data_IF_878654090260
#
_entry.id   IF_878654090260
#
_cell.length_a   1.000
_cell.length_b   1.000
_cell.length_c   1.000
_cell.angle_alpha   90.00
_cell.angle_beta   90.00
_cell.angle_gamma   90.00
#
_symmetry.space_group_name_H-M   'P 1'
#
loop_
_entity.id
_entity.type
_entity.pdbx_description
1 polymer ?
#
# COMPACT_ATOMS: atom_id res chain seq x y z
N UNK A 1 47.92 33.05 46.07
CA UNK A 1 47.66 32.91 44.80
C UNK A 1 46.73 31.68 44.65
N UNK A 2 47.13 30.48 43.97
CA UNK A 2 47.42 29.26 43.30
C UNK A 2 46.15 28.79 44.23
N UNK A 3 46.29 28.43 44.99
CA UNK A 3 44.57 27.86 46.16
C UNK A 3 43.70 28.56 45.69
N UNK A 4 43.28 29.50 45.01
CA UNK A 4 41.96 30.13 44.48
C UNK A 4 41.35 29.90 43.76
N UNK A 5 42.39 29.88 42.73
CA UNK A 5 42.11 29.02 40.78
C UNK A 5 41.31 28.40 40.59
N UNK A 6 42.03 26.97 42.04
CA UNK A 6 41.97 25.37 41.90
C UNK A 6 40.21 25.31 42.33
N UNK A 7 39.92 26.35 43.07
CA UNK A 7 38.15 26.45 43.84
C UNK A 7 37.37 26.99 42.72
N UNK A 8 37.46 27.82 42.05
CA UNK A 8 37.04 28.36 40.83
C UNK A 8 36.87 27.54 39.30
N UNK A 9 37.84 26.79 39.30
CA UNK A 9 37.85 26.18 38.34
C UNK A 9 36.85 24.71 38.59
N UNK A 10 36.81 24.46 39.74
CA UNK A 10 36.01 23.04 40.29
C UNK A 10 34.52 23.42 40.12
N UNK A 11 34.03 25.13 40.22
CA UNK A 11 32.99 25.50 40.51
C UNK A 11 32.05 25.23 39.49
N UNK A 12 32.96 25.47 37.91
CA UNK A 12 32.41 26.07 37.07
C UNK A 12 32.40 24.32 36.05
N UNK A 13 33.03 23.61 36.78
CA UNK A 13 32.59 22.09 36.23
C UNK A 13 31.11 21.60 36.25
N UNK A 14 31.05 22.11 37.45
CA UNK A 14 29.90 21.76 38.03
C UNK A 14 28.04 22.02 37.43
N UNK A 15 28.91 23.17 36.57
CA UNK A 15 27.09 23.92 36.13
C UNK A 15 27.30 23.57 34.50
N UNK A 16 28.26 22.46 34.19
CA UNK A 16 28.27 22.03 32.31
C UNK A 16 27.37 21.18 32.61
N UNK A 17 26.72 20.21 33.96
CA UNK A 17 26.06 18.82 33.68
C UNK A 17 24.68 18.85 33.75
N UNK A 18 24.10 19.92 32.90
CA UNK A 18 22.80 19.90 32.73
C UNK A 18 23.05 19.18 31.28
N UNK A 19 23.35 17.34 31.54
CA UNK A 19 22.75 16.57 30.35
C UNK A 19 21.30 16.88 29.71
N UNK A 20 21.77 17.19 28.51
CA UNK A 20 20.04 17.24 28.08
C UNK A 20 19.77 15.84 27.83
N UNK A 21 18.99 15.14 29.07
CA UNK A 21 18.62 14.03 29.11
C UNK A 21 17.29 14.02 27.88
N UNK A 22 18.82 13.23 26.46
CA UNK A 22 17.86 12.97 25.49
C UNK A 22 16.60 11.83 25.88
N UNK A 23 15.53 12.53 25.54
CA UNK A 23 14.68 11.43 25.95
C UNK A 23 14.94 10.47 24.76
N UNK A 24 15.29 9.26 25.33
CA UNK A 24 14.86 7.73 24.65
C UNK A 24 13.58 7.52 24.45
N UNK A 25 13.48 7.46 22.72
CA UNK A 25 12.09 6.86 22.19
C UNK A 25 12.87 6.02 22.00
N UNK A 26 12.05 4.50 22.44
CA UNK A 26 12.83 2.96 22.73
C UNK A 26 11.25 2.44 21.02
N UNK A 27 12.03 1.71 19.97
CA UNK A 27 11.49 1.22 18.94
C UNK A 27 10.24 0.23 19.77
N UNK A 28 9.25 -0.08 19.42
CA UNK A 28 8.37 -0.94 19.88
C UNK A 28 8.31 -2.16 18.78
N UNK A 29 8.40 -2.15 17.46
CA UNK A 29 8.72 -2.79 17.13
C UNK A 29 9.73 -2.66 15.82
N UNK A 30 10.34 -3.61 15.31
CA UNK A 30 11.33 -3.32 13.96
C UNK A 30 10.39 -3.77 12.51
N UNK A 31 9.99 -2.69 11.75
CA UNK A 31 9.78 -3.55 10.43
C UNK A 31 10.58 -4.57 9.81
N UNK A 32 10.02 -5.35 9.04
CA UNK A 32 11.27 -6.49 8.37
C UNK A 32 11.43 -5.41 7.08
N UNK A 33 10.27 -4.99 6.29
CA UNK A 33 10.02 -4.67 4.91
C UNK A 33 9.85 -3.15 4.77
N UNK A 34 8.40 -2.33 5.77
CA UNK A 34 8.12 -1.55 5.90
C UNK A 34 9.04 -0.25 5.94
N UNK A 35 8.98 0.67 5.15
CA UNK A 35 10.32 1.89 5.46
C UNK A 35 9.56 3.07 6.03
N UNK A 36 8.00 3.49 5.51
CA UNK A 36 7.73 4.96 5.49
C UNK A 36 6.67 4.78 6.84
N UNK A 37 6.76 4.13 7.82
CA UNK A 37 6.15 4.00 9.34
C UNK A 37 7.29 3.30 10.21
N UNK A 38 7.06 4.20 11.62
CA UNK A 38 7.95 3.38 12.59
C UNK A 38 6.84 3.43 13.75
N UNK A 39 6.68 2.04 14.66
CA UNK A 39 5.87 2.35 16.08
C UNK A 39 7.14 2.72 17.38
N UNK A 40 6.52 3.48 18.08
CA UNK A 40 8.31 3.90 18.89
C UNK A 40 7.03 4.41 20.70
N UNK A 41 7.41 4.03 21.36
CA UNK A 41 7.53 4.42 22.75
C UNK A 41 8.20 5.37 23.59
N UNK A 42 7.53 6.02 24.18
CA UNK A 42 8.04 6.96 24.83
C UNK A 42 7.02 7.18 26.48
N UNK A 43 7.83 6.89 27.59
CA UNK A 43 6.80 6.59 29.04
C UNK A 43 5.97 5.77 28.79
N UNK A 44 4.90 6.19 28.99
CA UNK A 44 3.63 5.39 28.66
C UNK A 44 2.62 5.36 27.39
N UNK A 45 3.54 6.48 26.75
CA UNK A 45 2.63 6.78 25.05
C UNK A 45 3.30 5.98 24.01
N UNK A 46 2.77 5.57 23.18
CA UNK A 46 2.67 5.09 22.50
C UNK A 46 2.57 5.99 21.15
N UNK A 47 3.78 5.86 20.01
CA UNK A 47 3.73 6.82 19.05
C UNK A 47 3.66 6.27 17.40
N UNK A 48 3.03 6.76 16.77
CA UNK A 48 3.39 6.07 14.96
C UNK A 48 3.78 7.45 14.54
N UNK A 49 5.22 7.13 14.04
CA UNK A 49 6.19 7.96 12.77
C UNK A 49 5.24 7.53 11.49
N UNK A 50 4.78 8.48 11.30
CA UNK A 50 4.91 8.26 9.43
C UNK A 50 5.62 8.96 8.79
N UNK A 51 6.75 8.00 7.68
CA UNK A 51 8.01 8.67 7.34
C UNK A 51 7.39 8.89 5.80
N UNK A 52 7.93 10.49 5.57
CA UNK A 52 7.20 10.58 3.82
C UNK A 52 8.10 9.51 2.89
N UNK A 53 7.83 9.93 1.90
CA UNK A 53 8.75 8.86 0.60
C UNK A 53 9.85 9.60 0.45
N UNK A 54 10.04 10.87 1.18
CA UNK A 54 11.88 11.42 0.70
C UNK A 54 12.29 11.20 1.78
N UNK A 55 11.91 10.15 2.62
CA UNK A 55 12.39 9.99 4.08
C UNK A 55 13.47 11.34 4.82
N UNK A 56 12.81 12.55 4.40
CA UNK A 56 13.15 13.99 5.18
C UNK A 56 12.43 14.49 6.37
N UNK A 57 10.95 14.38 6.34
CA UNK A 57 10.35 14.88 7.38
C UNK A 57 9.71 13.40 7.56
N UNK A 58 8.80 13.73 8.78
CA UNK A 58 8.28 12.32 9.97
C UNK A 58 7.36 13.08 10.78
N UNK A 59 6.44 12.99 10.72
CA UNK A 59 5.13 13.28 11.67
C UNK A 59 4.55 11.80 12.84
N UNK A 60 5.11 12.62 14.06
CA UNK A 60 4.57 11.53 15.49
C UNK A 60 3.46 11.64 15.65
N UNK A 61 2.14 10.70 15.54
CA UNK A 61 1.21 10.68 16.31
C UNK A 61 0.87 9.66 17.58
N UNK A 62 1.10 10.68 19.13
CA UNK A 62 1.51 10.07 20.45
C UNK A 62 0.04 9.66 20.64
N UNK A 63 -0.11 8.36 21.54
CA UNK A 63 -1.84 8.00 21.90
C UNK A 63 -1.20 7.34 23.22
N UNK A 64 -1.95 6.71 24.59
CA UNK A 64 -2.23 6.66 25.62
C UNK A 64 -2.77 5.56 25.67
N UNK A 65 -4.02 5.60 24.64
CA UNK A 65 -5.17 4.48 24.69
C UNK A 65 -5.56 4.64 23.22
N UNK A 66 -5.86 2.75 23.19
CA UNK A 66 -6.21 2.51 21.63
C UNK A 66 -7.54 3.46 21.51
N UNK A 67 -7.63 3.28 19.82
CA UNK A 67 -8.42 4.41 19.39
C UNK A 67 -9.70 3.50 18.80
N UNK A 68 -10.60 4.14 19.57
CA UNK A 68 -12.12 2.99 18.97
C UNK A 68 -13.26 3.97 17.89
N UNK A 69 -12.30 5.45 17.49
CA UNK A 69 -13.53 6.25 16.44
C UNK A 69 -12.84 6.72 15.18
N UNK A 70 -12.32 5.27 13.95
CA UNK A 70 -11.58 5.83 13.21
C UNK A 70 -12.36 5.92 11.96
N UNK A 71 -11.71 7.27 11.09
CA UNK A 71 -12.08 7.28 9.68
C UNK A 71 -10.53 6.69 8.93
N UNK A 72 -11.53 5.71 7.79
CA UNK A 72 -10.37 5.29 6.62
C UNK A 72 -10.40 6.05 5.37
N UNK A 73 -9.53 6.39 5.07
CA UNK A 73 -9.63 7.09 3.63
C UNK A 73 -9.19 6.50 2.30
N UNK A 74 -8.54 5.63 2.79
CA UNK A 74 -8.29 4.77 1.82
C UNK A 74 -8.84 2.56 2.68
N UNK A 75 -9.03 2.17 1.31
CA UNK A 75 -9.85 0.72 1.22
C UNK A 75 -8.51 0.25 1.73
N UNK A 76 -7.52 -0.04 1.50
CA UNK A 76 -5.84 -0.42 2.17
C UNK A 76 -5.99 -0.78 3.48
N UNK A 77 -6.55 1.18 4.13
CA UNK A 77 -6.53 0.62 5.52
C UNK A 77 -7.63 -0.08 6.51
N UNK A 78 -8.82 -0.02 5.12
CA UNK A 78 -10.15 -0.80 5.90
C UNK A 78 -9.32 -2.03 6.20
N UNK A 79 -9.16 -2.85 4.98
CA UNK A 79 -8.66 -4.02 4.73
C UNK A 79 -7.65 -4.25 5.92
N UNK A 80 -6.86 -3.46 6.30
CA UNK A 80 -5.62 -4.12 7.50
C UNK A 80 -6.60 -4.13 8.75
N UNK A 81 -7.51 -2.83 8.86
CA UNK A 81 -8.31 -2.98 10.05
C UNK A 81 -8.96 -4.60 10.32
N UNK A 82 -9.48 -4.73 8.89
CA UNK A 82 -10.68 -6.04 8.90
C UNK A 82 -9.53 -7.04 9.08
N UNK A 83 -8.47 -7.64 8.45
CA UNK A 83 -7.80 -8.25 8.48
C UNK A 83 -7.42 -8.82 10.21
N UNK A 84 -7.33 -7.35 10.98
CA UNK A 84 -7.07 -7.88 12.72
C UNK A 84 -8.53 -7.82 13.11
N UNK A 85 -9.49 -7.93 12.68
CA UNK A 85 -10.68 -8.24 13.36
C UNK A 85 -11.18 -7.12 13.91
N UNK A 86 -10.55 -5.61 13.65
CA UNK A 86 -10.81 -3.87 14.36
C UNK A 86 -11.99 -3.35 13.32
N UNK A 87 -12.36 -3.64 12.39
CA UNK A 87 -13.66 -3.17 11.53
C UNK A 87 -14.55 -2.42 12.51
N UNK A 88 -15.09 -2.84 13.50
CA UNK A 88 -15.86 -1.95 14.59
C UNK A 88 -15.22 -0.49 14.99
N UNK A 89 -14.00 -0.49 15.00
CA UNK A 89 -13.39 0.98 15.13
C UNK A 89 -13.92 1.64 13.79
N UNK A 90 -14.16 1.59 12.66
CA UNK A 90 -14.16 2.14 11.42
C UNK A 90 -15.72 3.06 12.07
N UNK A 91 -16.05 4.00 12.08
CA UNK A 91 -16.95 5.01 11.54
C UNK A 91 -17.57 5.62 10.33
N UNK A 92 -16.84 5.92 9.63
CA UNK A 92 -16.73 6.29 7.77
C UNK A 92 -15.62 6.12 7.74
N UNK A 93 -15.92 6.27 6.08
CA UNK A 93 -14.33 5.89 5.04
C UNK A 93 -15.24 7.26 4.14
N UNK A 94 -13.96 7.31 3.22
CA UNK A 94 -14.27 7.82 1.85
C UNK A 94 -14.66 6.76 0.91
N UNK A 95 -15.88 7.18 0.33
CA UNK A 95 -16.42 6.55 -0.80
C UNK A 95 -16.97 5.10 -0.10
N UNK A 96 -18.09 4.98 0.47
CA UNK A 96 -18.44 3.60 0.66
C UNK A 96 -18.84 2.46 -0.10
N UNK A 97 -19.33 3.28 -1.01
CA UNK A 97 -19.54 2.38 -2.66
C UNK A 97 -18.51 1.50 -2.92
N UNK A 98 -17.40 2.03 -3.12
CA UNK A 98 -16.23 1.19 -3.27
C UNK A 98 -15.39 0.25 -2.17
N UNK A 99 -16.33 0.43 -0.98
CA UNK A 99 -15.34 -0.92 -0.58
C UNK A 99 -15.86 -2.16 -0.85
N UNK A 100 -15.36 -3.21 -0.79
CA UNK A 100 -15.37 -4.35 -0.85
C UNK A 100 -15.80 -5.25 0.40
N UNK A 101 -15.58 -4.62 1.23
CA UNK A 101 -15.75 -5.73 2.58
C UNK A 101 -17.25 -5.77 2.72
N UNK A 102 -17.88 -6.91 2.70
CA UNK A 102 -19.75 -6.72 2.86
C UNK A 102 -19.89 -6.89 4.49
N UNK A 103 -18.81 -6.94 5.62
CA UNK A 103 -19.10 -6.76 7.06
C UNK A 103 -18.99 -5.53 6.91
N UNK A 104 -18.37 -4.33 7.08
CA UNK A 104 -18.08 -3.49 6.88
C UNK A 104 -19.56 -2.78 6.54
N UNK A 105 -19.79 -2.98 5.20
CA UNK A 105 -20.77 -2.62 4.98
C UNK A 105 -22.44 -2.66 5.48
N UNK A 106 -22.80 -4.03 6.63
CA UNK A 106 -23.40 -3.98 7.67
C UNK A 106 -23.45 -3.17 8.63
N UNK A 107 -22.48 -2.30 9.01
CA UNK A 107 -21.99 -1.99 9.83
C UNK A 107 -23.00 -0.36 9.90
N UNK A 108 -22.95 0.61 10.39
CA UNK A 108 -23.27 2.20 10.75
C UNK A 108 -22.43 3.03 10.27
N UNK A 109 -21.81 2.61 9.12
CA UNK A 109 -20.75 3.41 8.72
C UNK A 109 -21.10 4.61 7.88
N UNK A 110 -20.13 5.72 8.28
CA UNK A 110 -20.36 6.63 7.61
C UNK A 110 -19.76 6.93 5.96
N UNK A 111 -20.56 7.44 4.74
CA UNK A 111 -20.12 7.96 3.40
C UNK A 111 -19.45 9.74 4.17
N UNK A 112 -18.23 9.79 3.92
CA UNK A 112 -18.17 11.28 3.76
C UNK A 112 -17.28 12.00 2.60
N UNK A 113 -17.57 11.26 1.90
CA UNK A 113 -17.04 11.95 0.31
C UNK A 113 -15.46 12.02 0.11
N UNK A 114 -14.72 12.46 -0.79
CA UNK A 114 -13.75 12.18 -0.95
C UNK A 114 -12.95 13.66 -1.34
N UNK A 115 -12.00 14.05 -1.08
CA UNK A 115 -10.79 14.86 -1.76
C UNK A 115 -11.63 16.46 -1.47
N UNK A 116 -12.10 16.59 -2.69
CA UNK A 116 -12.41 18.05 -2.99
C UNK A 116 -14.02 18.52 -2.38
N UNK A 117 -14.46 17.01 -2.17
CA UNK A 117 -16.13 16.77 -1.65
C UNK A 117 -16.24 16.06 -0.49
N UNK A 118 -15.49 16.42 0.65
CA UNK A 118 -15.24 15.97 2.03
C UNK A 118 -16.40 16.94 2.85
N UNK A 119 -17.24 16.16 3.35
CA UNK A 119 -18.34 16.27 4.12
C UNK A 119 -17.51 16.58 5.62
N UNK A 120 -17.23 18.08 5.94
CA UNK A 120 -16.20 18.37 7.31
C UNK A 120 -17.59 18.36 8.29
N UNK A 121 -18.38 18.84 7.95
CA UNK A 121 -19.27 18.50 9.06
C UNK A 121 -19.75 17.39 9.63
N UNK A 122 -20.11 16.31 8.71
CA UNK A 122 -20.40 15.23 8.78
C UNK A 122 -19.15 14.88 9.74
N UNK A 123 -17.92 14.67 9.34
CA UNK A 123 -16.59 14.25 9.90
C UNK A 123 -16.71 14.88 11.56
N UNK A 124 -16.69 16.16 11.67
CA UNK A 124 -16.88 16.83 13.10
C UNK A 124 -18.12 16.29 14.08
N UNK A 125 -19.19 15.93 13.17
CA UNK A 125 -20.15 15.55 14.42
C UNK A 125 -19.72 13.93 14.87
N UNK A 126 -18.97 13.42 13.87
CA UNK A 126 -18.23 12.04 13.96
C UNK A 126 -17.73 12.01 15.16
N UNK A 127 -17.17 13.38 15.65
CA UNK A 127 -16.10 13.38 16.74
C UNK A 127 -15.19 12.10 16.61
N UNK A 128 -14.36 12.00 15.80
CA UNK A 128 -13.23 10.53 15.40
C UNK A 128 -12.24 11.23 16.30
N UNK A 129 -11.70 10.11 16.63
CA UNK A 129 -10.02 9.57 17.27
C UNK A 129 -9.10 10.07 16.33
N UNK A 130 -9.36 9.72 15.32
CA UNK A 130 -8.72 9.60 14.22
C UNK A 130 -8.70 9.69 13.33
N UNK A 131 -8.41 10.58 12.10
CA UNK A 131 -8.56 10.18 10.13
C UNK A 131 -7.26 9.76 10.07
N UNK A 132 -7.13 8.46 9.15
CA UNK A 132 -6.17 8.04 8.81
C UNK A 132 -6.46 8.24 7.32
N UNK A 133 -5.68 8.90 6.58
CA UNK A 133 -5.44 9.46 5.02
C UNK A 133 -4.09 8.93 4.35
N UNK A 134 -3.91 8.98 3.17
CA UNK A 134 -2.74 8.98 2.01
C UNK A 134 -2.77 10.04 1.46
N UNK A 135 -1.41 10.77 1.03
CA UNK A 135 -0.93 11.43 0.08
C UNK A 135 -0.23 10.86 -1.60
N UNK A 136 -0.95 10.81 -2.51
CA UNK A 136 -1.23 10.10 -3.98
C UNK A 136 1.29 10.93 -4.29
N UNK A 137 0.85 12.22 -4.42
CA UNK A 137 1.89 12.97 -4.29
C UNK A 137 2.93 13.23 -2.97
N UNK A 138 3.68 13.91 -3.17
CA UNK A 138 4.99 14.12 -1.62
C UNK A 138 4.34 14.98 -1.15
N UNK A 139 2.99 15.98 -1.37
CA UNK A 139 2.87 16.54 -0.55
C UNK A 139 1.20 15.98 -0.24
N UNK A 140 1.49 16.79 0.82
CA UNK A 140 0.15 16.67 2.17
C UNK A 140 -1.35 17.41 1.18
N UNK A 141 -2.35 16.59 0.87
CA UNK A 141 -2.94 16.99 0.52
C UNK A 141 -3.97 18.24 1.39
N UNK A 142 -4.05 19.27 0.70
CA UNK A 142 -4.97 21.09 0.96
C UNK A 142 -6.18 20.47 2.14
N UNK A 143 -6.88 19.50 1.99
CA UNK A 143 -7.89 18.80 3.19
C UNK A 143 -7.75 18.86 4.64
N UNK A 144 -6.34 18.11 4.48
CA UNK A 144 -5.48 17.96 5.88
C UNK A 144 -5.11 18.56 6.54
N UNK A 145 -4.58 20.17 5.94
CA UNK A 145 -3.93 20.93 7.21
C UNK A 145 -5.71 21.77 7.43
N UNK A 146 -6.89 22.05 6.57
CA UNK A 146 -8.01 22.24 7.05
C UNK A 146 -8.82 21.35 8.40
N UNK A 147 -8.48 19.80 8.14
CA UNK A 147 -9.14 19.09 9.08
C UNK A 147 -8.22 19.74 10.47
N UNK A 148 -7.44 19.48 10.50
CA UNK A 148 -6.16 20.06 11.35
C UNK A 148 -6.50 21.19 12.44
N UNK A 149 -6.82 22.68 11.22
CA UNK A 149 -7.38 23.28 11.80
C UNK A 149 -8.96 23.58 12.48
N UNK A 150 -9.51 22.45 11.99
CA UNK A 150 -10.73 22.17 12.67
C UNK A 150 -10.71 21.25 13.89
N UNK A 151 -9.53 21.11 14.66
CA UNK A 151 -9.22 20.08 16.01
C UNK A 151 -9.14 18.57 15.65
N UNK A 152 -9.38 18.71 14.36
CA UNK A 152 -9.72 16.76 13.64
C UNK A 152 -8.09 16.06 13.89
N UNK A 153 -7.65 14.98 14.79
CA UNK A 153 -6.67 14.52 14.40
C UNK A 153 -6.31 13.60 13.10
N UNK A 154 -4.89 14.17 12.67
CA UNK A 154 -5.28 13.48 11.19
C UNK A 154 -3.45 12.40 11.17
N UNK A 155 -3.84 11.25 10.61
CA UNK A 155 -2.60 10.54 10.26
C UNK A 155 -2.29 10.46 8.96
N UNK A 156 -1.42 10.85 8.24
CA UNK A 156 -1.15 10.57 6.63
C UNK A 156 -0.05 9.54 6.30
N UNK A 157 -0.58 8.46 5.65
CA UNK A 157 0.38 7.59 5.31
C UNK A 157 0.56 7.40 3.65
N UNK A 158 1.73 6.40 3.37
CA UNK A 158 2.06 6.07 1.95
C UNK A 158 2.54 4.96 1.92
N UNK A 159 1.32 4.48 1.86
CA UNK A 159 1.70 2.25 2.43
C UNK A 159 1.44 2.21 0.75
N UNK A 160 1.22 3.13 -0.17
CA UNK A 160 1.34 2.57 -1.37
C UNK A 160 2.48 3.14 -2.22
N UNK A 161 3.09 3.47 -1.42
CA UNK A 161 4.27 3.44 -2.18
C UNK A 161 6.01 2.94 -1.50
N UNK A 162 5.25 2.10 -0.66
CA UNK A 162 6.32 0.93 0.06
C UNK A 162 6.55 0.22 -1.54
N UNK A 163 7.77 -0.82 -1.52
CA UNK A 163 8.67 -1.28 -2.93
C UNK A 163 8.27 -2.56 -2.66
N UNK A 164 8.20 -3.04 -1.44
CA UNK A 164 8.06 -4.82 -1.11
C UNK A 164 6.97 -5.26 -1.18
N UNK A 165 6.00 -5.73 -1.38
CA UNK A 165 4.74 -6.65 -1.52
C UNK A 165 4.05 -6.91 0.22
N UNK A 166 5.47 -6.97 1.27
CA UNK A 166 5.14 -7.67 2.35
C UNK A 166 5.10 -6.28 3.52
N UNK A 167 5.98 -5.14 2.90
CA UNK A 167 5.84 -4.14 3.72
C UNK A 167 4.80 -3.40 3.84
N UNK A 168 3.22 -3.49 2.29
CA UNK A 168 2.43 -2.93 2.79
C UNK A 168 1.60 -3.68 4.08
N UNK A 169 1.98 -5.27 4.00
CA UNK A 169 1.26 -6.43 4.91
C UNK A 169 1.96 -5.81 6.48
N UNK A 170 2.97 -5.37 6.63
CA UNK A 170 3.55 -4.78 8.02
C UNK A 170 2.41 -3.27 8.65
N UNK A 171 1.18 -2.87 7.96
CA UNK A 171 1.13 -1.72 8.30
C UNK A 171 -0.57 -2.60 9.31
N UNK A 172 -0.72 -3.68 8.81
CA UNK A 172 -1.60 -4.04 9.77
C UNK A 172 -1.43 -4.01 11.22
N UNK A 173 0.12 -3.91 11.65
CA UNK A 173 0.93 -4.02 12.93
C UNK A 173 0.53 -1.88 13.50
N UNK A 174 0.85 -1.62 12.98
CA UNK A 174 0.20 0.34 12.61
C UNK A 174 -0.78 0.29 13.07
N UNK A 175 -1.99 -0.65 12.44
CA UNK A 175 -3.49 -0.31 12.97
C UNK A 175 -3.44 -1.06 14.20
N UNK A 176 -2.86 -2.19 14.60
CA UNK A 176 -2.72 -3.12 15.84
C UNK A 176 -2.52 -2.19 16.68
N UNK A 177 -1.36 -1.62 16.68
CA UNK A 177 -0.61 -0.45 17.66
C UNK A 177 -2.21 0.37 17.91
N UNK A 178 -2.37 1.21 16.89
CA UNK A 178 -3.47 1.96 17.30
C UNK A 178 -4.86 1.54 18.07
N UNK A 179 -5.53 -0.07 18.00
CA UNK A 179 -6.74 -0.78 18.05
C UNK A 179 -5.84 -1.39 19.27
N UNK A 180 -4.85 -1.35 19.93
CA UNK A 180 -4.52 -2.13 20.77
C UNK A 180 -4.89 -3.96 20.23
N UNK A 181 -4.56 -4.38 19.46
CA UNK A 181 -4.19 -5.28 18.91
C UNK A 181 -3.09 -6.08 17.67
N UNK A 182 -1.97 -5.25 18.76
CA UNK A 182 -0.71 -5.39 18.10
C UNK A 182 -0.38 -7.49 18.12
N UNK A 183 -0.85 -8.44 19.30
CA UNK A 183 -0.84 -9.50 18.95
C UNK A 183 -1.63 -10.36 18.11
N UNK A 184 -2.42 -9.97 17.49
CA UNK A 184 -3.61 -10.19 16.29
C UNK A 184 -2.68 -9.62 15.26
N UNK A 185 -2.18 -8.66 14.98
CA UNK A 185 -1.82 -7.77 13.69
C UNK A 185 -0.31 -8.85 13.19
N UNK A 186 0.37 -9.06 14.82
CA UNK A 186 1.67 -9.74 14.44
C UNK A 186 1.56 -10.98 13.96
N UNK A 187 -0.13 -12.08 14.46
CA UNK A 187 0.20 -13.24 13.82
C UNK A 187 -0.62 -13.21 12.63
N UNK A 188 -1.51 -12.25 12.14
CA UNK A 188 -1.80 -11.83 10.75
C UNK A 188 -0.22 -11.68 9.86
N UNK A 189 0.41 -10.94 10.41
CA UNK A 189 1.64 -10.21 9.33
C UNK A 189 2.42 -11.66 8.92
N UNK A 190 2.57 -12.27 10.58
CA UNK A 190 3.69 -14.01 10.22
C UNK A 190 3.03 -14.89 9.86
N UNK A 191 1.55 -15.04 9.35
CA UNK A 191 0.95 -15.76 8.61
C UNK A 191 1.14 -15.38 6.53
N UNK A 192 0.94 -14.13 6.59
CA UNK A 192 0.90 -13.66 5.16
C UNK A 192 2.32 -13.89 4.50
N UNK A 193 2.90 -13.56 5.58
CA UNK A 193 4.77 -13.19 5.01
C UNK A 193 5.29 -14.79 4.91
N UNK A 194 5.00 -15.63 5.98
CA UNK A 194 5.87 -16.63 5.52
C UNK A 194 4.94 -17.94 4.80
N UNK A 195 3.64 -17.46 4.25
CA UNK A 195 3.03 -17.95 2.95
C UNK A 195 3.79 -17.31 1.72
N UNK A 196 3.63 -16.45 1.86
CA UNK A 196 4.38 -15.26 0.77
C UNK A 196 5.79 -15.94 0.17
N UNK A 197 6.52 -15.97 1.23
CA UNK A 197 7.86 -16.56 1.04
C UNK A 197 7.87 -17.83 0.35
N UNK A 198 7.36 -19.24 1.45
CA UNK A 198 7.02 -19.86 1.11
C UNK A 198 6.98 -19.95 -0.83
N UNK A 199 5.44 -19.43 -1.15
CA UNK A 199 5.11 -19.49 -2.16
C UNK A 199 6.56 -19.22 -3.81
N UNK A 200 7.31 -18.09 -2.90
CA UNK A 200 8.43 -17.26 -4.01
C UNK A 200 9.24 -18.39 -3.96
N UNK A 201 9.68 -18.79 -2.88
CA UNK A 201 10.91 -19.94 -2.82
C UNK A 201 10.51 -21.03 -3.84
N UNK A 202 9.23 -21.50 -4.28
CA UNK A 202 9.29 -22.31 -5.04
C UNK A 202 9.04 -22.11 -6.66
N UNK A 203 9.32 -20.93 -6.80
CA UNK A 203 9.06 -20.76 -8.11
C UNK A 203 10.25 -20.80 -9.01
N UNK A 204 10.48 -21.49 -10.10
CA UNK A 204 11.43 -21.82 -10.73
C UNK A 204 11.18 -20.29 -12.04
N UNK A 205 12.63 -19.45 -11.42
CA UNK A 205 12.99 -18.42 -12.78
C UNK A 205 13.99 -18.66 -13.52
N UNK A 206 14.28 -19.89 -14.03
CA UNK A 206 15.47 -20.09 -15.16
C UNK A 206 14.84 -19.27 -16.43
N UNK A 207 13.55 -19.61 -16.60
CA UNK A 207 12.98 -18.63 -17.97
C UNK A 207 12.21 -17.94 -17.17
N UNK A 208 12.05 -16.15 -17.51
CA UNK A 208 11.89 -15.19 -17.17
C UNK A 208 10.28 -15.23 -18.25
N UNK A 209 9.29 -15.27 -17.52
CA UNK A 209 8.03 -15.03 -18.40
C UNK A 209 7.80 -13.21 -18.93
N UNK A 210 7.78 -12.67 -20.19
CA UNK A 210 8.01 -11.15 -20.20
C UNK A 210 6.48 -10.80 -20.60
N UNK A 211 6.50 -9.84 -19.75
CA UNK A 211 5.10 -9.03 -19.38
C UNK A 211 4.93 -7.97 -20.00
N UNK A 212 3.78 -7.91 -20.78
CA UNK A 212 3.07 -6.47 -20.83
C UNK A 212 2.62 -5.89 -19.68
N UNK A 213 2.21 -5.15 -19.21
CA UNK A 213 1.40 -4.48 -18.13
C UNK A 213 0.78 -3.43 -18.30
N UNK A 214 -0.70 -3.29 -17.73
CA UNK A 214 -1.49 -1.74 -17.93
C UNK A 214 -1.83 -1.54 -19.39
N UNK A 215 -2.91 -0.63 -19.51
CA UNK A 215 -3.30 0.09 -20.34
C UNK A 215 -3.00 1.86 -21.04
N UNK A 216 -3.24 3.00 -21.37
CA UNK A 216 -3.13 4.09 -21.32
C UNK A 216 -4.38 4.51 -20.22
N UNK A 217 -3.53 5.50 -19.49
CA UNK A 217 -4.68 6.29 -18.61
C UNK A 217 -4.10 7.39 -19.24
N UNK A 218 -5.77 8.78 -19.96
CA UNK A 218 -5.41 9.12 -20.86
C UNK A 218 -4.29 8.80 -22.13
N UNK A 219 -3.60 9.57 -22.39
CA UNK A 219 -2.38 9.75 -23.31
C UNK A 219 -1.05 9.23 -22.71
N UNK A 220 -1.10 8.64 -21.78
CA UNK A 220 -0.11 8.38 -20.54
C UNK A 220 0.24 6.52 -20.67
N UNK A 221 0.93 5.75 -21.02
CA UNK A 221 0.92 4.21 -20.60
C UNK A 221 2.44 4.64 -19.39
N UNK A 222 1.80 4.34 -18.38
CA UNK A 222 2.15 4.11 -16.71
C UNK A 222 2.96 2.88 -16.97
N UNK A 223 4.06 2.50 -17.16
CA UNK A 223 5.03 1.22 -16.43
C UNK A 223 5.37 1.42 -15.32
N UNK A 224 5.37 0.65 -14.28
CA UNK A 224 5.90 0.32 -12.87
C UNK A 224 7.29 0.06 -12.91
N UNK A 225 8.11 1.18 -11.92
CA UNK A 225 9.34 0.85 -11.86
C UNK A 225 10.01 -0.12 -11.55
N UNK A 226 10.93 -0.96 -12.05
CA UNK A 226 11.50 -2.14 -11.32
C UNK A 226 11.79 -2.77 -9.85
N UNK A 227 11.97 -1.57 -9.28
CA UNK A 227 12.16 -1.80 -7.46
C UNK A 227 10.56 -1.24 -6.82
N UNK A 228 9.80 -1.29 -7.66
CA UNK A 228 8.14 -1.12 -6.82
C UNK A 228 7.61 -2.32 -6.62
N UNK A 229 6.64 -2.60 -6.11
CA UNK A 229 5.58 -3.08 -5.28
C UNK A 229 5.65 -4.19 -6.75
N UNK A 230 4.80 -3.84 -7.95
CA UNK A 230 4.07 -4.74 -8.75
C UNK A 230 5.15 -5.16 -9.50
N UNK A 231 6.41 -5.02 -9.52
CA UNK A 231 7.15 -5.14 -10.20
C UNK A 231 8.05 -6.04 -9.26
N UNK A 232 7.84 -6.27 -8.31
CA UNK A 232 8.60 -7.75 -7.08
C UNK A 232 7.37 -8.48 -7.43
N UNK A 233 6.35 -8.36 -7.06
CA UNK A 233 5.11 -9.58 -7.59
C UNK A 233 5.63 -10.35 -8.59
N UNK A 234 5.90 -9.38 -9.66
CA UNK A 234 5.86 -10.27 -11.01
C UNK A 234 7.58 -10.80 -10.80
N UNK A 235 7.85 -10.61 -10.43
CA UNK A 235 9.75 -10.96 -10.16
C UNK A 235 9.35 -12.20 -9.56
N UNK A 236 8.88 -12.24 -8.40
CA UNK A 236 8.76 -13.34 -6.94
C UNK A 236 7.80 -14.21 -8.33
N UNK A 237 6.94 -13.96 -8.70
CA UNK A 237 6.05 -14.80 -9.83
C UNK A 237 6.99 -15.29 -10.64
N UNK A 238 7.83 -15.61 -11.14
CA UNK A 238 9.00 -16.11 -12.38
C UNK A 238 8.33 -14.65 -13.44
N UNK A 239 8.22 -13.58 -13.32
CA UNK A 239 8.03 -12.77 -14.35
C UNK A 239 9.06 -11.68 -14.65
N UNK A 240 8.92 -10.96 -15.72
CA UNK A 240 9.47 -9.43 -15.75
C UNK A 240 8.85 -8.22 -16.66
N UNK A 241 8.62 -7.39 -15.91
CA UNK A 241 7.84 -6.28 -16.96
C UNK A 241 9.05 -5.49 -17.98
N UNK A 242 8.58 -5.32 -18.97
CA UNK A 242 8.96 -5.21 -20.26
C UNK A 242 8.71 -3.57 -19.65
N UNK A 243 9.82 -3.19 -20.33
CA UNK A 243 10.19 -1.56 -20.15
C UNK A 243 10.36 -0.74 -18.57
N UNK A 244 10.56 -1.71 -17.52
CA UNK A 244 10.35 -1.14 -16.16
C UNK A 244 11.91 -0.64 -15.88
N UNK A 245 12.34 0.34 -15.24
CA UNK A 245 13.39 1.11 -15.57
C UNK A 245 14.10 1.01 -13.46
N UNK A 246 15.38 0.14 -13.83
CA UNK A 246 15.93 -0.22 -12.87
C UNK A 246 16.75 0.63 -12.24
N UNK A 247 16.44 0.60 -10.52
CA UNK A 247 16.89 1.65 -9.76
C UNK A 247 15.50 2.41 -9.41
N UNK A 248 14.42 2.19 -10.10
CA UNK A 248 13.23 2.96 -10.04
C UNK A 248 12.44 2.61 -9.28
N UNK A 249 11.20 3.15 -8.29
CA UNK A 249 10.39 2.32 -7.63
C UNK A 249 9.05 2.73 -8.41
N UNK A 250 9.00 4.59 -8.47
CA UNK A 250 7.75 5.19 -9.40
C UNK A 250 7.68 4.68 -10.62
N UNK A 251 6.57 4.87 -11.20
CA UNK A 251 6.28 4.31 -12.25
C UNK A 251 7.13 5.18 -13.38
N UNK A 252 7.35 4.89 -14.52
CA UNK A 252 7.84 5.61 -15.78
C UNK A 252 6.80 5.66 -16.64
N UNK A 253 6.32 6.74 -17.43
CA UNK A 253 5.41 7.21 -18.36
C UNK A 253 6.36 6.83 -20.01
N UNK A 254 6.13 6.26 -20.49
CA UNK A 254 6.21 5.41 -22.09
C UNK A 254 4.95 5.88 -23.16
N UNK A 255 5.49 5.78 -24.53
CA UNK A 255 4.48 6.30 -25.66
C UNK A 255 4.13 4.82 -25.91
N UNK A 256 2.99 4.79 -26.43
CA UNK A 256 2.03 3.97 -27.30
C UNK A 256 2.91 3.22 -28.29
N UNK A 257 3.30 3.76 -28.68
CA UNK A 257 4.61 3.29 -29.77
C UNK A 257 5.43 1.82 -29.06
N UNK A 258 6.01 2.83 -28.00
CA UNK A 258 7.21 2.36 -27.15
C UNK A 258 6.37 1.07 -26.43
N UNK A 259 5.31 1.06 -26.04
CA UNK A 259 4.60 0.20 -25.28
C UNK A 259 3.97 -1.11 -26.36
N UNK A 260 3.82 -0.34 -27.66
CA UNK A 260 3.42 -1.30 -28.37
C UNK A 260 4.84 -2.62 -29.40
N UNK A 261 5.67 -1.68 -28.67
CA UNK A 261 7.10 -2.50 -29.42
C UNK A 261 7.22 -3.49 -28.18
N UNK A 262 7.13 -3.06 -26.67
CA UNK A 262 7.10 -4.47 -25.61
C UNK A 262 6.16 -5.29 -26.19
N UNK A 263 5.29 -5.02 -26.41
CA UNK A 263 4.16 -6.03 -26.70
C UNK A 263 4.87 -7.22 -27.60
N UNK A 264 5.14 -6.83 -28.29
CA UNK A 264 6.06 -7.74 -29.28
C UNK A 264 7.07 -9.06 -28.93
N UNK A 265 7.33 -8.31 -28.29
CA UNK A 265 8.08 -9.39 -27.55
C UNK A 265 7.75 -10.24 -25.86
N UNK A 266 6.28 -9.78 -25.93
CA UNK A 266 5.84 -10.32 -24.54
C UNK A 266 4.84 -11.47 -24.84
N UNK A 267 5.17 -12.39 -23.66
CA UNK A 267 4.65 -13.52 -23.76
C UNK A 267 2.84 -13.31 -22.73
N UNK A 268 2.71 -12.50 -22.06
CA UNK A 268 1.66 -12.25 -20.85
C UNK A 268 1.45 -10.74 -21.53
N UNK A 269 -0.21 -10.57 -21.14
CA UNK A 269 -0.46 -8.76 -21.04
C UNK A 269 -1.50 -9.17 -20.02
N UNK A 270 -0.90 -8.08 -19.00
CA UNK A 270 -1.22 -8.24 -17.22
C UNK A 270 -2.02 -6.66 -17.16
N UNK A 271 -3.44 -6.91 -16.31
CA UNK A 271 -3.67 -5.75 -15.74
C UNK A 271 -4.54 -4.69 -16.89
N UNK A 272 -4.99 -5.36 -17.78
CA UNK A 272 -5.58 -4.37 -19.47
C UNK A 272 -6.23 -3.35 -18.94
N UNK A 273 -6.93 -2.88 -18.04
CA UNK A 273 -7.47 -1.84 -17.75
C UNK A 273 -8.75 -2.46 -17.13
N UNK A 274 -10.12 -1.57 -17.51
CA UNK A 274 -11.15 -1.97 -17.20
C UNK A 274 -11.97 -3.09 -18.27
N UNK A 275 -11.10 -3.81 -19.13
CA UNK A 275 -11.69 -4.37 -19.93
C UNK A 275 -11.94 -6.06 -19.23
N UNK A 276 -12.98 -6.48 -19.99
CA UNK A 276 -13.87 -8.08 -19.55
C UNK A 276 -13.34 -9.02 -20.33
N UNK A 277 -13.64 -8.54 -21.16
CA UNK A 277 -12.97 -9.68 -22.46
C UNK A 277 -12.39 -8.89 -23.58
N UNK A 278 -11.34 -9.88 -24.87
CA UNK A 278 -10.63 -9.73 -25.55
C UNK A 278 -11.66 -8.64 -26.84
N UNK A 279 -12.65 -8.67 -27.08
CA UNK A 279 -13.58 -7.90 -27.82
C UNK A 279 -13.47 -6.48 -27.20
N UNK A 280 -13.47 -6.05 -26.17
CA UNK A 280 -13.69 -5.22 -24.86
C UNK A 280 -12.27 -4.36 -25.28
N UNK A 281 -11.35 -5.28 -25.13
CA UNK A 281 -9.86 -5.07 -25.27
C UNK A 281 -9.53 -4.09 -26.42
N UNK A 282 -9.89 -5.08 -27.71
CA UNK A 282 -9.75 -4.32 -29.25
C UNK A 282 -10.26 -3.66 -29.26
N UNK A 283 -11.49 -3.40 -28.44
CA UNK A 283 -12.42 -1.95 -29.02
C UNK A 283 -12.12 -0.73 -28.00
N UNK A 284 -11.14 -1.27 -27.58
CA UNK A 284 -10.55 0.10 -26.20
C UNK A 284 -9.82 1.08 -27.19
N UNK A 285 -8.88 0.05 -27.97
CA UNK A 285 -7.70 1.16 -28.93
C UNK A 285 -7.66 0.60 -29.75
N UNK A 286 -7.68 1.45 -31.54
CA UNK A 286 -7.89 0.69 -32.37
C UNK A 286 -5.96 0.06 -32.98
N UNK A 287 -5.24 0.30 -32.26
CA UNK A 287 -3.83 -0.65 -32.24
C UNK A 287 -3.60 -1.75 -30.74
N UNK A 288 -4.94 -1.95 -30.12
CA UNK A 288 -4.44 -3.31 -29.49
C UNK A 288 -4.41 -4.43 -30.21
N UNK A 289 -5.79 -4.64 -31.21
CA UNK A 289 -5.41 -6.15 -31.86
C UNK A 289 -4.02 -6.39 -32.24
N UNK A 290 -3.19 -5.68 -32.76
CA UNK A 290 -1.78 -5.39 -33.04
C UNK A 290 -0.83 -5.97 -32.28
N UNK A 291 -1.68 -5.64 -30.85
CA UNK A 291 -0.33 -5.86 -29.95
C UNK A 291 -0.01 -7.26 -29.97
N UNK A 292 0.96 -7.34 -29.27
CA UNK A 292 1.78 -9.66 -29.65
C UNK A 292 0.52 -10.28 -28.64
N UNK A 293 0.16 -9.90 -27.81
CA UNK A 293 -0.82 -11.24 -26.31
C UNK A 293 -1.98 -11.19 -28.04
N UNK A 294 -2.64 -9.86 -27.65
CA UNK A 294 -3.62 -10.09 -28.62
C UNK A 294 -3.66 -10.66 -30.04
N UNK A 295 -2.40 -10.18 -30.90
CA UNK A 295 -2.72 -10.94 -31.89
C UNK A 295 -2.06 -12.15 -32.59
N UNK A 296 -1.33 -12.80 -31.43
CA UNK A 296 -0.72 -13.82 -31.19
C UNK A 296 -1.35 -14.86 -30.31
N UNK A 297 -2.85 -14.62 -29.89
CA UNK A 297 -3.81 -15.39 -29.25
C UNK A 297 -2.87 -15.49 -27.59
N UNK A 298 -2.37 -14.77 -27.34
CA UNK A 298 -0.80 -15.02 -25.58
C UNK A 298 -2.04 -15.00 -24.92
N UNK A 299 -2.02 -15.56 -23.24
CA UNK A 299 -2.73 -15.42 -21.89
C UNK A 299 -3.01 -13.27 -22.24
N UNK A 300 -3.66 -13.48 -21.40
CA UNK A 300 -4.64 -12.37 -21.38
C UNK A 300 -5.16 -12.15 -19.94
N UNK A 301 -4.87 -11.52 -18.27
CA UNK A 301 -5.38 -11.65 -17.53
C UNK A 301 -5.28 -10.50 -16.85
N UNK A 302 -6.51 -10.13 -15.94
CA UNK A 302 -6.74 -8.70 -15.60
C UNK A 302 -7.49 -8.83 -14.09
N UNK A 303 -7.16 -7.80 -12.96
CA UNK A 303 -7.27 -8.37 -11.97
C UNK A 303 -8.80 -7.82 -11.74
N UNK A 304 -9.69 -7.89 -12.43
CA UNK A 304 -10.92 -7.44 -12.14
C UNK A 304 -12.40 -8.66 -11.62
N UNK A 305 -11.70 -9.71 -10.88
CA UNK A 305 -12.47 -10.50 -10.67
C UNK A 305 -13.36 -9.88 -9.45
N UNK A 306 -12.85 -9.47 -8.56
CA UNK A 306 -13.70 -9.06 -7.34
C UNK A 306 -13.74 -7.50 -7.44
N UNK A 307 -14.44 -7.37 -8.48
CA UNK A 307 -14.89 -5.70 -8.71
C UNK A 307 -16.30 -5.97 -8.40
N UNK A 308 -16.59 -5.24 -7.39
CA UNK A 308 -18.06 -4.67 -6.61
C UNK A 308 -19.04 -3.82 -7.75
N UNK A 309 -20.34 -4.20 -7.49
CA UNK A 309 -21.35 -2.90 -7.79
C UNK A 309 -21.21 -1.52 -7.90
N UNK A 310 -20.28 -1.15 -6.95
CA UNK A 310 -19.77 0.39 -7.32
C UNK A 310 -18.98 0.44 -7.35
N UNK A 311 -18.35 -0.25 -8.13
CA UNK A 311 -16.66 0.03 -9.11
C UNK A 311 -15.68 -0.29 -8.48
N UNK A 312 -15.51 -0.37 -6.56
CA UNK A 312 -14.54 -0.61 -5.69
C UNK A 312 -13.69 -2.20 -6.50
N UNK A 313 -12.33 -2.36 -6.51
CA UNK A 313 -11.51 -3.40 -6.71
C UNK A 313 -10.87 -4.02 -5.39
N UNK A 314 -11.16 -5.00 -4.85
CA UNK A 314 -10.59 -5.88 -3.90
C UNK A 314 -9.20 -6.38 -4.01
N UNK A 315 -8.30 -6.53 -5.26
CA UNK A 315 -7.36 -6.46 -5.77
C UNK A 315 -6.52 -5.16 -4.95
N UNK A 316 -7.21 -3.77 -4.97
CA UNK A 316 -6.66 -2.86 -4.24
C UNK A 316 -6.81 -2.73 -2.54
N UNK A 317 -8.11 -3.56 -2.44
CA UNK A 317 -8.40 -2.83 -0.85
C UNK A 317 -7.98 -4.71 -0.15
N UNK A 318 -8.43 -5.97 0.18
CA UNK A 318 -7.54 -7.34 0.49
C UNK A 318 -6.64 -7.28 -0.07
N UNK A 319 -6.47 -7.69 -0.99
CA UNK A 319 -4.75 -7.75 -2.02
C UNK A 319 -3.64 -6.66 -1.74
N UNK A 320 -3.87 -5.98 -1.04
CA UNK A 320 -2.97 -4.77 -0.30
C UNK A 320 -2.54 -5.49 1.08
N UNK A 321 -3.29 -6.64 1.68
CA UNK A 321 -2.66 -7.22 2.81
C UNK A 321 -2.90 -8.60 2.91
N UNK A 322 -2.97 -9.15 1.27
CA UNK A 322 -2.80 -10.55 1.16
C UNK A 322 -2.30 -10.58 -0.42
N UNK A 323 -1.05 -9.69 -0.31
CA UNK A 323 -0.63 -10.49 -1.56
C UNK A 323 0.40 -11.80 -1.83
N UNK A 324 0.59 -12.74 -0.67
CA UNK A 324 0.36 -14.03 -0.97
C UNK A 324 -0.78 -14.48 -1.81
N UNK A 325 -1.83 -14.12 -2.08
CA UNK A 325 -2.95 -14.61 -2.79
C UNK A 325 -2.43 -14.03 -4.27
N UNK A 326 -2.22 -12.97 -4.15
CA UNK A 326 -1.81 -12.26 -5.48
C UNK A 326 -0.95 -12.99 -6.29
N UNK A 327 0.41 -13.22 -5.26
CA UNK A 327 1.81 -13.84 -5.79
C UNK A 327 1.32 -15.47 -6.10
N UNK A 328 0.29 -16.12 -5.57
CA UNK A 328 -0.71 -17.46 -5.54
C UNK A 328 -1.14 -17.63 -7.48
N UNK A 329 -1.80 -16.46 -7.54
CA UNK A 329 -2.62 -16.38 -8.21
C UNK A 329 -1.42 -15.64 -10.11
N UNK A 330 -0.08 -15.19 -9.76
CA UNK A 330 0.45 -14.62 -10.85
C UNK A 330 1.49 -15.67 -11.21
N UNK A 331 1.43 -16.73 -9.79
CA UNK A 331 2.77 -17.80 -10.23
C UNK A 331 2.07 -18.88 -11.58
N UNK A 332 0.39 -19.00 -11.20
CA UNK A 332 -0.40 -20.02 -12.03
C UNK A 332 -0.76 -18.93 -13.49
N UNK A 333 -0.48 -17.42 -13.19
CA UNK A 333 -0.70 -16.87 -14.43
C UNK A 333 0.77 -16.69 -15.24
N UNK A 334 1.91 -16.88 -14.62
CA UNK A 334 3.27 -17.19 -15.44
C UNK A 334 3.40 -18.67 -15.90
N UNK A 335 2.79 -19.45 -15.34
CA UNK A 335 2.77 -21.41 -15.54
C UNK A 335 2.25 -21.42 -17.09
N UNK A 336 0.77 -20.63 -17.06
CA UNK A 336 0.21 -20.53 -18.42
C UNK A 336 1.05 -19.78 -19.68
N UNK A 337 1.51 -18.84 -19.22
CA UNK A 337 1.91 -18.08 -20.27
C UNK A 337 3.54 -19.25 -20.99
N UNK A 338 4.07 -20.25 -20.12
CA UNK A 338 4.80 -21.15 -20.14
C UNK A 338 4.38 -22.16 -20.87
N UNK A 339 3.02 -22.25 -21.17
CA UNK A 339 2.49 -23.25 -22.09
C UNK A 339 1.72 -24.21 -20.87
N UNK A 340 1.65 -23.96 -19.76
CA UNK A 340 0.91 -25.22 -18.51
C UNK A 340 -1.35 -24.37 -19.11
N UNK A 341 -1.32 -25.24 -18.29
CA UNK A 341 -3.30 -25.54 -18.33
C UNK A 341 -3.43 -24.01 -17.42
N UNK A 342 -4.81 -23.01 -18.08
CA UNK A 342 -5.18 -21.87 -17.10
C UNK A 342 -5.57 -22.01 -16.38
N UNK A 343 -5.50 -21.73 -15.01
CA UNK A 343 -5.76 -21.84 -13.63
C UNK A 343 -7.35 -21.24 -13.74
N UNK A 344 -8.23 -21.79 -13.58
CA UNK A 344 -9.66 -21.24 -13.30
C UNK A 344 -10.24 -20.76 -12.03
N UNK A 345 -9.44 -20.92 -10.73
CA UNK A 345 -10.23 -20.75 -9.71
C UNK A 345 -8.70 -19.36 -9.11
N UNK A 346 -8.74 -18.11 -9.79
CA UNK A 346 -7.79 -17.45 -9.29
C UNK A 346 -8.57 -16.36 -8.56
N UNK A 347 -7.59 -15.82 -6.98
CA UNK A 347 -8.50 -15.34 -6.03
C UNK A 347 -8.70 -13.32 -6.74
N UNK A 348 -7.85 -12.90 -7.64
CA UNK A 348 -8.09 -11.96 -8.19
C UNK A 348 -8.27 -11.56 -9.64
N UNK A 349 -7.49 -12.58 -9.97
CA UNK A 349 -7.61 -12.41 -11.80
C UNK A 349 -8.19 -13.02 -11.93
N UNK A 350 -8.73 -12.97 -13.33
CA UNK A 350 -9.69 -13.60 -15.05
C UNK A 350 -8.55 -13.76 -16.20
N UNK A 351 -8.49 -14.68 -16.88
CA UNK A 351 -8.09 -14.47 -18.02
C UNK A 351 -9.43 -13.91 -19.06
N UNK A 352 -8.85 -13.03 -20.02
CA UNK A 352 -9.59 -12.73 -20.80
C UNK A 352 -9.75 -13.48 -22.37
#
# INVERSE_FOLDING_TARGET
>A
MLKYIIISLLSLAALLSCVRQGITVDKVSSQEYARLFDIVAKDSLTGIVAIQANYTDSDTLWFDQPMDRLICMSSSHVAALSAIGADKHIIAVSGLKYISDPDLKKNDVKDIGYDAALDYEAILKLQPDLLVTYAVTGAEPAYVSKLRSLGVRTLVLHDHLEQHPLARVEYVRLFGALTGRMAVADSVYAQVRDRYLELSANVDRTAKVKVLINVPYGDAWYIPGRDGYMSQLVRDAGGEILGAVPGESASSVVSLEQAYEYSLEADLWLNPGPCRTREELAAAHHMFPRFGPMAKGLPIYNNIRCVNEGGGNDFWESGAVRPDLILEDLISVMNHAKGGDPEESLHYHVCL
#
